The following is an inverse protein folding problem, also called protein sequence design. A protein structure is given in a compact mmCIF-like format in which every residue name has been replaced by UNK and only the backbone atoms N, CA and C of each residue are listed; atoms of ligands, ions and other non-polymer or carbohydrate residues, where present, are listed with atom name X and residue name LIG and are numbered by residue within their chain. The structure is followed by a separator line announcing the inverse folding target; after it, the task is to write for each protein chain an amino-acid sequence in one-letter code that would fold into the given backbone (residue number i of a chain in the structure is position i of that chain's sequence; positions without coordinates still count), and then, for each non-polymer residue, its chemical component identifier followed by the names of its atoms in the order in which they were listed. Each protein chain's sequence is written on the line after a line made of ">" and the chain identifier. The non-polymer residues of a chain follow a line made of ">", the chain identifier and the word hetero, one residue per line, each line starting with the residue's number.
data_IF_285098990331
#
_entry.id   IF_285098990331
#
_cell.length_a   1.000
_cell.length_b   1.000
_cell.length_c   1.000
_cell.angle_alpha   90.00
_cell.angle_beta   90.00
_cell.angle_gamma   90.00
#
_symmetry.space_group_name_H-M   'P 1'
#
loop_
_entity.id
_entity.type
_entity.pdbx_description
1 polymer ?
#
# COMPACT_ATOMS: atom_id res chain seq x y z
N UNK A 1 83.11 -12.14 -24.93
CA UNK A 1 82.28 -12.17 -24.74
C UNK A 1 81.09 -12.67 -24.34
N UNK A 2 80.76 -12.23 -23.20
CA UNK A 2 79.85 -13.00 -22.29
C UNK A 2 78.49 -12.34 -22.28
N UNK A 3 77.71 -13.13 -22.70
CA UNK A 3 76.20 -12.54 -22.03
C UNK A 3 75.53 -13.20 -20.61
N UNK A 4 75.00 -12.15 -20.20
CA UNK A 4 74.71 -12.29 -18.79
C UNK A 4 73.01 -11.71 -19.02
N UNK A 5 72.18 -13.67 -18.83
CA UNK A 5 70.64 -13.02 -19.07
C UNK A 5 70.50 -13.07 -17.23
N UNK A 6 69.70 -11.83 -17.25
CA UNK A 6 68.92 -11.84 -15.89
C UNK A 6 67.95 -12.20 -15.87
N UNK A 7 67.41 -12.84 -14.73
CA UNK A 7 66.50 -14.00 -14.50
C UNK A 7 65.26 -12.67 -13.82
N UNK A 8 64.64 -12.12 -13.97
CA UNK A 8 63.59 -11.58 -12.93
C UNK A 8 62.41 -12.44 -12.27
N UNK A 9 62.39 -12.65 -10.92
CA UNK A 9 61.48 -13.20 -10.09
C UNK A 9 60.23 -12.08 -9.67
N UNK A 10 59.00 -12.73 -10.50
CA UNK A 10 58.38 -11.84 -9.93
C UNK A 10 57.59 -12.35 -8.55
N UNK A 11 57.54 -11.61 -7.51
CA UNK A 11 56.90 -12.17 -6.56
C UNK A 11 55.42 -11.36 -6.28
N UNK A 12 54.09 -12.67 -6.76
CA UNK A 12 53.33 -12.16 -6.48
C UNK A 12 52.78 -12.34 -5.19
N UNK A 13 52.37 -11.02 -4.58
CA UNK A 13 52.62 -10.48 -3.43
C UNK A 13 50.19 -10.95 -3.43
N UNK A 14 49.77 -11.28 -3.08
CA UNK A 14 48.50 -11.74 -2.50
C UNK A 14 47.99 -10.73 -1.50
N UNK A 15 47.76 -9.66 -2.23
CA UNK A 15 46.94 -8.98 -0.98
C UNK A 15 45.52 -9.43 -0.41
N UNK A 16 45.72 -10.12 0.67
CA UNK A 16 44.27 -10.10 1.26
C UNK A 16 43.57 -8.97 1.59
N UNK A 17 42.49 -8.49 1.09
CA UNK A 17 41.56 -7.67 1.40
C UNK A 17 40.83 -7.92 2.30
N UNK A 18 40.84 -7.54 3.70
CA UNK A 18 40.35 -7.24 4.72
C UNK A 18 38.37 -7.46 4.30
N UNK A 19 37.46 -7.76 4.78
CA UNK A 19 36.19 -7.84 4.84
C UNK A 19 35.61 -5.66 4.98
N UNK A 20 34.80 -5.62 4.01
CA UNK A 20 34.62 -4.05 4.70
C UNK A 20 33.95 -4.38 6.17
N UNK A 21 33.75 -2.67 6.69
CA UNK A 21 32.80 -3.23 7.98
C UNK A 21 31.58 -2.87 7.67
N UNK A 22 30.59 -3.61 8.36
CA UNK A 22 29.66 -3.47 8.81
C UNK A 22 28.80 -2.27 8.77
N UNK A 23 28.23 -1.93 8.21
CA UNK A 23 27.21 -0.49 8.64
C UNK A 23 26.85 -0.39 10.06
N UNK A 24 27.51 0.48 10.42
CA UNK A 24 26.86 0.72 11.83
C UNK A 24 25.41 0.75 11.86
N UNK A 25 24.95 0.00 13.10
CA UNK A 25 23.40 -0.26 13.65
C UNK A 25 22.57 1.36 13.89
N UNK A 26 21.66 1.91 13.25
CA UNK A 26 20.80 3.04 13.52
C UNK A 26 20.78 2.95 14.68
N UNK A 27 20.82 4.29 15.80
CA UNK A 27 20.54 3.76 17.05
C UNK A 27 18.85 3.51 17.10
N UNK A 28 18.48 2.56 18.27
CA UNK A 28 17.78 1.75 18.49
C UNK A 28 16.45 2.82 19.11
N UNK A 29 15.64 3.73 18.57
CA UNK A 29 14.39 4.42 19.12
C UNK A 29 13.43 3.44 19.40
N UNK A 30 13.44 2.63 20.76
CA UNK A 30 12.33 2.00 20.87
C UNK A 30 11.25 3.05 21.72
N UNK A 31 10.03 2.92 20.74
CA UNK A 31 8.90 4.03 21.20
C UNK A 31 8.01 2.63 22.04
N UNK A 32 8.00 2.44 23.27
CA UNK A 32 7.09 1.45 23.80
C UNK A 32 5.56 1.78 23.69
N UNK A 33 4.57 1.01 22.97
CA UNK A 33 3.61 0.58 23.63
C UNK A 33 3.08 -0.43 23.12
N UNK A 34 2.47 -0.93 24.34
CA UNK A 34 1.74 -1.98 24.64
C UNK A 34 2.33 -3.33 25.12
N UNK A 35 1.74 -3.25 26.45
CA UNK A 35 2.14 -4.59 27.04
C UNK A 35 1.92 -5.79 26.58
N UNK A 36 1.84 -6.72 25.78
CA UNK A 36 1.60 -7.99 25.30
C UNK A 36 3.14 -8.89 24.94
N UNK A 37 3.36 -9.90 24.92
CA UNK A 37 4.16 -10.59 24.08
C UNK A 37 4.01 -10.66 22.89
N UNK A 38 5.15 -9.59 22.55
CA UNK A 38 5.33 -9.50 21.04
C UNK A 38 6.23 -10.49 20.80
N UNK A 39 5.18 -11.62 19.75
CA UNK A 39 5.06 -12.97 18.92
C UNK A 39 5.98 -12.89 17.47
N UNK A 40 5.75 -11.68 17.26
CA UNK A 40 6.35 -11.54 16.35
C UNK A 40 5.20 -11.91 14.77
N UNK A 41 5.67 -12.67 13.65
CA UNK A 41 5.22 -13.25 12.31
C UNK A 41 4.73 -14.22 13.10
N UNK A 42 2.99 -15.02 13.28
CA UNK A 42 2.52 -15.96 13.73
C UNK A 42 1.99 -16.40 12.24
N UNK A 43 2.52 -17.80 12.40
CA UNK A 43 1.61 -18.77 11.32
C UNK A 43 0.54 -19.64 12.06
N UNK A 44 -0.67 -20.04 12.14
CA UNK A 44 -1.49 -20.60 12.59
C UNK A 44 -2.55 -21.50 11.01
N UNK A 45 -2.47 -22.47 11.61
CA UNK A 45 -3.48 -23.52 10.78
C UNK A 45 -5.12 -23.08 10.79
N UNK A 46 -5.94 -22.39 9.61
CA UNK A 46 -6.58 -22.20 9.18
C UNK A 46 -7.66 -22.83 8.70
N UNK A 47 -8.56 -23.81 9.41
CA UNK A 47 -9.32 -24.90 9.10
C UNK A 47 -10.49 -24.09 8.57
N UNK A 48 -10.48 -24.61 6.95
CA UNK A 48 -11.72 -24.17 5.85
C UNK A 48 -13.29 -23.83 6.79
N UNK A 49 -13.37 -22.89 6.25
CA UNK A 49 -15.15 -22.28 6.77
C UNK A 49 -16.17 -23.27 6.27
N UNK A 50 -16.52 -23.42 7.76
CA UNK A 50 -17.78 -24.90 7.66
C UNK A 50 -19.29 -24.54 6.81
N UNK A 51 -19.06 -22.90 7.05
CA UNK A 51 -20.22 -22.54 6.46
C UNK A 51 -20.38 -21.89 4.91
N UNK A 52 -20.88 -22.31 3.91
CA UNK A 52 -20.54 -20.65 2.68
C UNK A 52 -20.84 -19.60 3.39
N UNK A 53 -19.80 -19.34 2.90
CA UNK A 53 -19.55 -17.65 2.96
C UNK A 53 -20.50 -17.14 2.32
N UNK A 54 -21.08 -16.24 3.37
CA UNK A 54 -21.93 -14.80 2.90
C UNK A 54 -21.31 -13.83 1.89
N UNK A 55 -22.12 -13.72 0.57
CA UNK A 55 -21.76 -12.58 -0.02
C UNK A 55 -22.29 -11.09 0.21
N UNK A 56 -21.09 -10.97 1.66
CA UNK A 56 -21.27 -9.29 1.89
C UNK A 56 -21.98 -8.41 0.79
N UNK A 57 -21.21 -8.67 -0.51
CA UNK A 57 -21.60 -7.47 -1.77
C UNK A 57 -23.15 -7.52 -2.14
N UNK A 58 -23.59 -8.41 -1.51
CA UNK A 58 -25.30 -8.30 -2.14
C UNK A 58 -26.20 -8.52 -0.84
N UNK A 59 -25.80 -8.86 -0.08
CA UNK A 59 -26.50 -8.62 1.10
C UNK A 59 -26.03 -7.61 2.65
N UNK A 60 -27.54 -6.93 3.09
CA UNK A 60 -27.08 -6.36 4.36
C UNK A 60 -27.37 -6.77 5.58
N UNK A 61 -27.61 -8.10 5.90
CA UNK A 61 -27.49 -8.82 6.50
C UNK A 61 -26.12 -10.10 6.62
N UNK A 62 -25.00 -8.65 7.33
CA UNK A 62 -23.61 -9.23 7.72
C UNK A 62 -23.92 -10.25 9.17
N UNK A 63 -23.03 -11.37 9.42
CA UNK A 63 -23.10 -12.01 10.52
C UNK A 63 -21.92 -10.97 11.35
N UNK A 64 -22.75 -11.10 12.89
CA UNK A 64 -21.50 -10.42 13.43
C UNK A 64 -20.51 -10.44 13.41
N UNK A 65 -19.73 -9.51 13.88
CA UNK A 65 -18.08 -9.17 13.94
C UNK A 65 -17.89 -8.16 14.70
N UNK A 66 -17.00 -8.19 15.47
CA UNK A 66 -16.05 -6.77 16.36
C UNK A 66 -14.59 -6.97 16.05
N UNK A 67 -14.40 -5.65 15.83
CA UNK A 67 -12.63 -5.55 16.22
C UNK A 67 -12.15 -5.78 17.52
N UNK A 68 -11.31 -6.58 18.04
CA UNK A 68 -10.79 -7.02 19.29
C UNK A 68 -9.31 -6.92 19.38
N UNK A 69 -8.78 -7.20 17.57
CA UNK A 69 -7.46 -6.85 17.26
C UNK A 69 -6.75 -5.70 17.43
N UNK A 70 -7.41 -4.92 17.42
CA UNK A 70 -6.82 -3.14 17.38
C UNK A 70 -8.17 -2.35 17.29
N UNK A 71 -7.89 -1.13 17.58
CA UNK A 71 -8.31 0.11 17.02
C UNK A 71 -8.66 0.70 15.71
N UNK A 72 -9.94 0.71 15.30
CA UNK A 72 -10.02 1.33 14.17
C UNK A 72 -10.71 2.79 14.44
N UNK A 73 -10.73 3.51 13.00
CA UNK A 73 -11.64 4.85 12.81
C UNK A 73 -11.52 5.46 11.48
N UNK A 74 -12.43 5.62 10.88
CA UNK A 74 -13.11 6.31 9.80
C UNK A 74 -12.56 8.05 9.48
N UNK A 75 -11.90 8.37 8.97
CA UNK A 75 -12.57 9.66 8.57
C UNK A 75 -12.76 9.86 6.86
N UNK A 76 -13.29 10.91 6.13
CA UNK A 76 -13.36 11.08 4.75
C UNK A 76 -12.27 12.21 4.54
N UNK A 77 -11.37 12.76 4.90
CA UNK A 77 -10.27 13.05 4.71
C UNK A 77 -9.17 12.50 4.54
N UNK A 78 -8.57 13.41 3.87
CA UNK A 78 -6.62 13.01 3.20
C UNK A 78 -5.22 13.50 4.63
N UNK A 79 -6.29 14.61 4.69
CA UNK A 79 -5.25 15.60 5.93
C UNK A 79 -5.92 15.06 7.52
N UNK A 80 -4.86 14.33 7.69
CA UNK A 80 -5.19 13.81 9.23
C UNK A 80 -4.74 14.78 10.09
N UNK A 81 -3.46 15.73 9.96
CA UNK A 81 -3.45 16.78 10.67
C UNK A 81 -4.96 17.84 10.86
N UNK A 82 -5.02 18.29 9.98
CA UNK A 82 -6.12 18.90 10.52
C UNK A 82 -7.38 18.32 10.87
N UNK A 83 -7.39 16.86 10.48
CA UNK A 83 -9.18 16.14 10.67
C UNK A 83 -9.02 15.07 11.79
N UNK A 84 -7.66 14.76 12.24
CA UNK A 84 -7.46 13.90 13.28
C UNK A 84 -7.59 12.86 12.45
N UNK A 85 -8.26 11.40 13.04
CA UNK A 85 -8.31 10.09 12.81
C UNK A 85 -9.94 9.59 12.45
N UNK A 86 -10.69 10.42 12.26
CA UNK A 86 -11.91 10.16 12.30
C UNK A 86 -12.79 9.72 13.56
N UNK A 87 -13.63 9.25 12.78
CA UNK A 87 -14.84 8.41 14.21
C UNK A 87 -14.36 6.88 14.32
N UNK A 88 -14.01 6.56 15.78
CA UNK A 88 -13.77 5.13 15.96
C UNK A 88 -15.17 4.44 15.77
N UNK A 89 -14.31 3.00 16.00
CA UNK A 89 -15.55 2.22 15.78
C UNK A 89 -15.34 0.45 15.83
N UNK A 90 -16.07 -0.22 16.78
CA UNK A 90 -16.03 -1.61 16.77
C UNK A 90 -16.58 -2.62 16.29
N UNK A 91 -18.03 -2.05 16.07
CA UNK A 91 -18.97 -2.89 15.62
C UNK A 91 -18.61 -3.33 14.21
N UNK A 92 -18.60 -4.29 13.48
CA UNK A 92 -18.28 -4.65 11.95
C UNK A 92 -19.45 -4.46 11.11
N UNK A 93 -20.86 -4.63 11.82
CA UNK A 93 -22.02 -4.66 11.07
C UNK A 93 -22.52 -3.51 10.20
N UNK A 94 -23.44 -4.29 8.95
CA UNK A 94 -23.38 -3.06 7.73
C UNK A 94 -23.94 -1.92 8.31
N UNK A 95 -25.40 -1.66 9.02
CA UNK A 95 -25.13 -0.43 9.92
C UNK A 95 -24.69 0.17 10.15
N UNK A 96 -23.83 -0.22 11.11
CA UNK A 96 -22.28 0.63 11.47
C UNK A 96 -21.44 0.45 11.11
N UNK A 97 -21.11 0.25 10.04
CA UNK A 97 -20.05 1.23 8.61
C UNK A 97 -20.84 1.50 8.39
N UNK A 98 -22.23 1.40 7.38
CA UNK A 98 -22.89 2.50 6.56
C UNK A 98 -23.00 4.40 7.42
N UNK A 99 -23.36 3.89 9.04
CA UNK A 99 -23.37 5.33 9.43
C UNK A 99 -22.40 5.98 9.87
N UNK A 100 -20.91 5.01 9.60
CA UNK A 100 -19.63 5.99 10.11
C UNK A 100 -18.82 6.47 8.64
N UNK A 101 -19.39 5.26 7.35
CA UNK A 101 -18.98 6.15 6.08
C UNK A 101 -19.80 6.69 5.38
N UNK A 102 -21.07 6.68 5.66
CA UNK A 102 -22.17 7.98 5.15
C UNK A 102 -21.11 8.96 4.67
N UNK A 103 -20.56 10.15 5.52
CA UNK A 103 -20.30 11.50 5.27
C UNK A 103 -19.07 10.84 4.19
N UNK A 104 -18.49 9.95 4.02
CA UNK A 104 -17.25 9.68 2.96
C UNK A 104 -18.27 9.46 1.46
N UNK A 105 -18.97 9.23 1.16
CA UNK A 105 -19.84 8.86 -0.10
C UNK A 105 -20.10 10.70 -0.62
N UNK A 106 -20.04 11.59 -0.20
CA UNK A 106 -20.22 12.83 -1.19
C UNK A 106 -18.47 13.27 -1.35
N UNK A 107 -17.76 12.47 -0.24
CA UNK A 107 -16.46 13.25 -0.57
C UNK A 107 -15.65 12.46 -1.85
N UNK A 108 -16.44 10.93 -1.74
CA UNK A 108 -15.27 10.11 -2.50
C UNK A 108 -14.41 9.20 -2.34
N UNK A 109 -13.90 9.61 -1.17
CA UNK A 109 -12.39 9.02 0.06
C UNK A 109 -12.69 8.75 1.21
N UNK A 110 -12.09 7.06 1.62
CA UNK A 110 -12.46 6.55 3.33
C UNK A 110 -11.32 6.48 3.40
N UNK A 111 -10.70 7.10 4.72
CA UNK A 111 -9.19 6.63 5.03
C UNK A 111 -9.67 5.71 6.48
N UNK A 112 -9.44 4.90 6.79
CA UNK A 112 -9.37 3.54 7.53
C UNK A 112 -8.13 3.67 8.26
N UNK A 113 -8.41 4.44 9.71
CA UNK A 113 -6.86 4.11 10.62
C UNK A 113 -7.27 2.94 11.52
N UNK A 114 -6.32 1.75 11.31
CA UNK A 114 -6.23 1.06 11.55
C UNK A 114 -4.72 1.07 12.60
N UNK A 115 -4.67 0.87 14.46
CA UNK A 115 -3.78 0.67 15.52
C UNK A 115 -4.02 -1.06 16.03
N UNK A 116 -3.44 -2.31 16.07
CA UNK A 116 -3.34 -3.38 16.53
C UNK A 116 -2.36 -4.24 15.50
N UNK A 117 -3.01 -5.70 15.69
CA UNK A 117 -2.63 -6.65 15.57
C UNK A 117 -2.69 -6.96 14.37
N UNK A 118 -2.52 -7.75 13.34
CA UNK A 118 -3.30 -8.30 11.98
C UNK A 118 -3.40 -9.55 12.41
N UNK A 119 -4.92 -10.08 12.46
CA UNK A 119 -5.90 -11.06 13.01
C UNK A 119 -7.07 -10.87 12.02
N UNK A 120 -7.69 -12.34 11.75
CA UNK A 120 -8.81 -12.22 11.28
C UNK A 120 -10.02 -11.32 11.38
N UNK A 121 -10.10 -10.75 12.12
CA UNK A 121 -11.09 -9.49 12.42
C UNK A 121 -10.49 -8.59 11.66
N UNK A 122 -9.47 -7.73 11.55
CA UNK A 122 -8.97 -7.08 10.64
C UNK A 122 -9.07 -7.58 9.19
N UNK A 123 -8.90 -8.69 8.55
CA UNK A 123 -9.43 -9.21 7.33
C UNK A 123 -10.68 -8.76 6.88
N UNK A 124 -11.44 -9.17 7.71
CA UNK A 124 -13.19 -9.16 8.40
C UNK A 124 -13.37 -7.46 8.10
N UNK A 125 -12.76 -6.77 8.77
CA UNK A 125 -13.05 -5.18 8.67
C UNK A 125 -12.14 -4.62 7.31
N UNK A 126 -11.24 -5.28 6.90
CA UNK A 126 -11.31 -4.73 5.31
C UNK A 126 -11.84 -4.70 4.11
N UNK A 127 -12.29 -6.01 4.48
CA UNK A 127 -13.51 -6.68 3.38
C UNK A 127 -14.91 -6.14 3.22
N UNK A 128 -15.37 -5.40 4.88
CA UNK A 128 -16.47 -4.94 4.97
C UNK A 128 -16.59 -3.61 4.44
N UNK A 129 -15.67 -2.76 4.86
CA UNK A 129 -15.11 -1.58 4.58
C UNK A 129 -14.65 -1.73 3.19
N UNK A 130 -14.20 -2.25 2.22
CA UNK A 130 -13.79 -2.07 1.01
C UNK A 130 -15.70 -2.59 -0.51
N UNK A 131 -16.37 -3.46 0.35
CA UNK A 131 -17.63 -3.72 0.12
C UNK A 131 -18.67 -2.49 0.60
N UNK A 132 -18.36 -1.78 1.38
CA UNK A 132 -19.52 -0.77 1.77
C UNK A 132 -18.79 0.54 0.77
N UNK A 133 -17.67 0.76 0.59
CA UNK A 133 -16.75 1.91 -0.18
C UNK A 133 -17.47 1.59 -1.64
N UNK A 134 -17.45 0.22 -2.50
CA UNK A 134 -17.62 -0.04 -3.18
C UNK A 134 -19.34 0.40 -3.70
N UNK A 135 -20.36 0.14 -2.68
CA UNK A 135 -21.51 0.05 -2.57
C UNK A 135 -21.70 1.82 -2.74
N UNK A 136 -21.27 2.31 -1.97
CA UNK A 136 -21.36 3.76 -2.07
C UNK A 136 -20.49 4.48 -2.96
N UNK A 137 -19.71 4.21 -4.01
CA UNK A 137 -19.37 4.86 -5.13
C UNK A 137 -18.18 4.78 -4.75
N UNK A 138 -17.02 4.79 -3.45
CA UNK A 138 -16.37 5.81 -3.07
C UNK A 138 -15.03 5.11 -3.56
N UNK A 139 -14.05 5.81 -4.40
CA UNK A 139 -13.25 4.97 -5.55
C UNK A 139 -12.07 5.30 -4.56
N UNK A 140 -11.43 6.28 -3.40
CA UNK A 140 -10.18 6.34 -3.61
C UNK A 140 -10.25 5.52 -1.24
N UNK A 141 -9.96 4.66 -1.46
CA UNK A 141 -9.38 3.82 -0.10
C UNK A 141 -8.05 3.82 0.30
N UNK A 142 -7.92 4.18 1.58
CA UNK A 142 -6.70 4.26 2.07
C UNK A 142 -6.67 3.43 3.74
N UNK A 143 -5.71 2.79 3.62
CA UNK A 143 -5.66 2.01 4.95
C UNK A 143 -4.17 2.64 5.40
N UNK A 144 -4.60 3.82 6.53
CA UNK A 144 -3.74 3.84 6.98
C UNK A 144 -2.88 3.29 8.67
N UNK A 145 -2.33 2.71 8.60
CA UNK A 145 -1.69 1.58 9.53
C UNK A 145 -0.56 1.49 10.05
N UNK A 146 -0.89 1.04 11.72
CA UNK A 146 0.18 0.97 12.61
C UNK A 146 -0.19 -0.06 13.26
N UNK A 147 0.93 -1.45 13.18
CA UNK A 147 0.61 -2.81 13.46
C UNK A 147 2.28 -3.07 13.70
N UNK A 148 2.55 -3.97 15.19
CA UNK A 148 3.41 -4.67 15.39
C UNK A 148 3.34 -6.06 14.49
N UNK A 149 2.62 -6.49 13.79
CA UNK A 149 2.28 -7.78 13.04
C UNK A 149 1.49 -8.45 13.51
N UNK A 150 1.57 -9.99 13.43
CA UNK A 150 0.62 -10.74 13.38
C UNK A 150 0.42 -11.58 12.94
N UNK A 151 -1.22 -12.81 12.11
CA UNK A 151 -0.85 -13.69 11.38
C UNK A 151 -0.67 -13.41 10.11
N UNK A 152 0.23 -14.53 9.24
CA UNK A 152 0.99 -14.34 8.22
C UNK A 152 -0.18 -14.57 7.63
N UNK A 153 -1.27 -15.74 7.68
CA UNK A 153 -2.50 -16.09 7.07
C UNK A 153 -3.44 -14.80 6.98
N UNK A 154 -3.85 -14.27 7.70
CA UNK A 154 -4.07 -13.31 7.47
C UNK A 154 -4.33 -12.06 7.04
N UNK A 155 -2.68 -11.80 6.81
CA UNK A 155 -2.30 -10.63 6.53
C UNK A 155 -2.62 -10.99 5.02
N UNK A 156 -2.15 -11.92 4.25
CA UNK A 156 -2.26 -12.66 3.03
C UNK A 156 -4.05 -13.03 2.49
N UNK A 157 -4.46 -12.91 3.33
CA UNK A 157 -6.38 -12.55 2.97
C UNK A 157 -6.29 -10.69 3.10
N UNK A 158 -5.95 -10.53 3.85
CA UNK A 158 -6.38 -9.35 3.94
C UNK A 158 -5.69 -8.12 3.12
N UNK A 159 -4.48 -8.27 2.30
CA UNK A 159 -3.91 -7.96 0.76
C UNK A 159 -4.27 -8.74 -0.22
N UNK A 160 -5.12 -10.08 -0.35
CA UNK A 160 -5.60 -10.23 -1.56
C UNK A 160 -6.92 -9.51 -1.85
N UNK A 161 -7.67 -8.91 -0.42
CA UNK A 161 -8.87 -8.03 -0.98
C UNK A 161 -8.76 -7.05 -1.11
N UNK A 162 -7.39 -6.51 -0.63
CA UNK A 162 -6.85 -4.81 -0.68
C UNK A 162 -6.57 -4.95 -2.33
N UNK A 163 -5.86 -5.94 -2.67
CA UNK A 163 -5.51 -6.30 -4.39
C UNK A 163 -6.24 -6.07 -5.55
N UNK A 164 -7.35 -6.47 -4.61
CA UNK A 164 -8.71 -6.66 -5.70
C UNK A 164 -9.56 -5.58 -5.42
N UNK A 165 -9.44 -4.45 -4.54
CA UNK A 165 -10.21 -3.11 -4.28
C UNK A 165 -9.97 -2.00 -4.23
N UNK A 166 -8.69 -1.77 -4.77
CA UNK A 166 -8.04 -0.76 -5.28
C UNK A 166 -7.90 0.07 -3.73
N UNK A 167 -6.69 -0.04 -2.54
CA UNK A 167 -6.31 0.77 -1.68
C UNK A 167 -4.93 1.09 -1.49
N UNK A 168 -4.67 2.48 -1.63
CA UNK A 168 -3.30 2.98 -0.71
C UNK A 168 -3.11 3.04 0.52
N UNK A 169 -2.10 2.36 0.95
CA UNK A 169 -1.32 2.03 2.02
C UNK A 169 -0.50 3.61 2.50
N UNK A 170 -1.01 3.86 3.70
CA UNK A 170 0.00 4.71 4.38
C UNK A 170 0.76 3.90 6.00
N UNK A 171 1.95 4.53 6.17
CA UNK A 171 2.52 4.41 7.43
C UNK A 171 2.91 5.67 7.85
N UNK A 172 2.39 6.33 8.49
CA UNK A 172 2.75 7.39 8.86
C UNK A 172 4.29 7.70 9.74
N UNK A 173 4.73 8.82 10.16
CA UNK A 173 5.60 8.96 10.61
C UNK A 173 5.68 8.77 12.09
N UNK A 174 5.98 8.11 12.82
CA UNK A 174 5.69 7.56 14.02
C UNK A 174 4.61 6.12 14.41
N UNK A 175 4.66 5.58 13.16
CA UNK A 175 3.59 4.42 13.13
C UNK A 175 4.48 3.86 12.79
N UNK A 176 4.20 2.42 12.76
CA UNK A 176 5.25 1.01 12.23
C UNK A 176 4.05 0.16 11.49
N UNK A 177 4.99 -0.61 10.85
CA UNK A 177 4.40 -1.87 9.60
C UNK A 177 5.79 -2.73 10.06
N UNK A 178 5.43 -3.77 10.81
CA UNK A 178 6.42 -4.76 11.52
C UNK A 178 5.93 -6.70 11.22
N UNK A 179 6.28 -7.30 10.86
CA UNK A 179 6.71 -8.85 10.59
C UNK A 179 5.40 -8.76 9.23
N UNK A 180 4.08 -9.42 9.68
CA UNK A 180 3.27 -9.76 8.92
C UNK A 180 2.48 -8.78 8.43
N UNK A 181 3.06 -7.33 9.06
CA UNK A 181 1.93 -6.38 8.02
C UNK A 181 2.91 -5.67 7.06
N UNK A 182 3.71 -5.93 7.15
CA UNK A 182 4.96 -5.68 5.95
C UNK A 182 3.51 -6.60 4.42
N UNK A 183 3.22 -7.62 4.81
CA UNK A 183 2.64 -8.04 3.07
C UNK A 183 1.59 -7.57 3.12
N UNK A 184 0.84 -6.24 3.75
CA UNK A 184 -0.03 -6.29 3.96
C UNK A 184 0.39 -4.85 2.15
N UNK A 185 1.83 -4.34 2.82
CA UNK A 185 2.26 -3.65 1.72
C UNK A 185 2.09 -3.72 0.15
N UNK A 186 2.08 -5.24 0.18
CA UNK A 186 2.28 -5.55 -1.15
C UNK A 186 0.90 -5.65 -1.77
N UNK A 187 -0.69 -5.83 -1.08
CA UNK A 187 -1.52 -6.10 -1.51
C UNK A 187 -2.44 -4.60 -2.03
N UNK A 188 -1.45 -3.52 -1.75
CA UNK A 188 -1.95 -1.93 -1.69
C UNK A 188 -0.78 -1.69 -3.21
N UNK A 189 -1.97 -0.46 -3.99
CA UNK A 189 -1.72 -0.02 -5.37
C UNK A 189 -0.78 0.96 -5.29
N UNK A 190 -0.82 1.95 -4.28
CA UNK A 190 0.22 2.78 -3.83
C UNK A 190 0.18 2.87 -2.26
N UNK A 191 1.82 2.76 -1.94
CA UNK A 191 2.50 3.02 -0.67
C UNK A 191 2.84 4.04 -0.10
N UNK A 192 2.41 4.83 1.06
CA UNK A 192 2.98 6.02 1.29
C UNK A 192 3.68 5.36 2.76
N UNK A 193 5.31 5.66 2.60
CA UNK A 193 5.36 5.27 3.98
C UNK A 193 7.04 6.10 4.25
N UNK A 194 6.63 7.02 5.27
CA UNK A 194 6.94 8.04 6.29
C UNK A 194 7.71 7.09 7.98
N UNK A 195 7.02 6.45 8.29
CA UNK A 195 6.72 5.29 9.53
C UNK A 195 8.07 4.37 9.16
N UNK A 196 8.29 3.15 10.01
CA UNK A 196 9.14 2.11 10.36
C UNK A 196 8.45 0.80 9.76
N UNK A 197 9.29 0.73 8.63
CA UNK A 197 8.97 -0.76 8.35
C UNK A 197 10.00 -1.80 8.34
N UNK A 198 9.60 -2.83 9.27
CA UNK A 198 10.30 -3.86 9.75
C UNK A 198 10.22 -5.62 9.60
N UNK A 199 11.38 -6.37 9.75
CA UNK A 199 10.74 -7.90 9.33
C UNK A 199 11.51 -8.49 10.85
N UNK A 200 11.41 -9.44 10.51
CA UNK A 200 11.97 -10.42 11.17
C UNK A 200 11.14 -12.28 10.88
N UNK A 201 11.86 -13.49 11.41
CA UNK A 201 11.76 -15.00 10.93
C UNK A 201 10.44 -14.83 11.80
N UNK A 202 9.39 -15.49 10.73
CA UNK A 202 8.33 -15.90 11.25
C UNK A 202 7.97 -17.32 12.02
N UNK A 203 7.15 -17.32 12.99
CA UNK A 203 7.26 -18.56 14.24
C UNK A 203 5.67 -18.96 13.84
N UNK A 204 6.07 -20.26 14.50
CA UNK A 204 4.40 -21.20 14.33
C UNK A 204 4.15 -21.50 15.63
N UNK A 205 3.90 -20.75 16.60
CA UNK A 205 3.14 -20.58 17.75
C UNK A 205 2.74 -22.20 17.89
N UNK A 206 1.24 -22.33 17.36
CA UNK A 206 0.40 -23.52 17.13
C UNK A 206 0.92 -24.49 16.57
N UNK A 207 2.73 -25.10 15.99
CA UNK A 207 3.04 -26.06 15.78
C UNK A 207 2.97 -27.11 16.81
N UNK A 208 2.54 -28.29 16.34
CA UNK A 208 2.76 -29.60 16.99
C UNK A 208 3.89 -30.25 16.77
N UNK A 209 4.92 -29.58 15.60
CA UNK A 209 6.23 -30.24 15.16
C UNK A 209 7.14 -30.80 17.06
N UNK A 210 7.53 -32.10 16.75
CA UNK A 210 8.15 -32.59 17.48
C UNK A 210 9.74 -32.94 17.37
N UNK A 211 10.14 -32.10 15.96
CA UNK A 211 11.40 -32.42 15.54
C UNK A 211 11.47 -30.91 14.76
N UNK A 212 13.16 -31.05 14.46
CA UNK A 212 13.31 -29.48 13.69
C UNK A 212 12.93 -30.03 12.48
N UNK A 213 13.43 -31.43 11.81
CA UNK A 213 12.64 -31.33 10.60
C UNK A 213 11.10 -31.29 10.23
N UNK A 214 10.19 -31.51 11.04
CA UNK A 214 8.46 -31.81 11.08
C UNK A 214 8.19 -29.76 10.83
N UNK A 215 9.47 -28.80 11.98
CA UNK A 215 9.02 -27.85 12.00
C UNK A 215 9.71 -27.19 10.48
N UNK A 216 10.75 -27.01 10.34
CA UNK A 216 11.31 -26.85 8.73
C UNK A 216 9.86 -27.01 7.63
N UNK A 217 9.42 -28.09 7.61
CA UNK A 217 8.52 -28.36 6.56
C UNK A 217 7.24 -27.76 6.80
N UNK A 218 6.45 -27.63 7.89
CA UNK A 218 5.75 -26.31 8.31
C UNK A 218 5.72 -24.88 8.04
N UNK A 219 7.43 -24.60 8.23
CA UNK A 219 7.35 -23.15 7.98
C UNK A 219 8.03 -22.77 6.53
N UNK A 220 8.55 -24.15 5.66
CA UNK A 220 8.37 -23.85 3.86
C UNK A 220 7.29 -24.12 3.83
N UNK A 221 6.17 -24.44 3.93
CA UNK A 221 4.40 -24.04 3.55
C UNK A 221 3.77 -22.79 3.74
N UNK A 222 4.63 -21.84 4.85
CA UNK A 222 3.89 -20.67 5.15
C UNK A 222 5.03 -19.81 4.22
N UNK A 223 6.22 -19.83 4.28
CA UNK A 223 7.24 -19.50 3.00
C UNK A 223 6.91 -19.43 1.84
N UNK A 224 6.63 -20.48 1.33
CA UNK A 224 5.81 -20.51 -0.29
C UNK A 224 4.67 -20.01 -0.17
N UNK A 225 3.90 -20.25 0.40
CA UNK A 225 2.64 -19.47 0.51
C UNK A 225 2.53 -17.67 0.14
N UNK A 226 3.62 -17.01 0.98
CA UNK A 226 3.89 -15.93 0.93
C UNK A 226 4.37 -15.49 0.06
N UNK A 227 5.58 -16.28 -0.80
CA UNK A 227 6.26 -16.21 -2.16
C UNK A 227 5.28 -16.25 -2.98
N UNK A 228 4.33 -17.35 -3.36
CA UNK A 228 3.00 -16.95 -3.85
C UNK A 228 1.99 -15.34 -3.89
N UNK A 229 1.86 -15.19 -2.99
CA UNK A 229 1.25 -14.15 -2.49
C UNK A 229 1.94 -12.71 -3.07
N UNK A 230 3.53 -12.77 -2.69
CA UNK A 230 4.25 -11.73 -3.05
C UNK A 230 4.37 -11.54 -4.47
N UNK A 231 4.57 -12.12 -5.46
CA UNK A 231 4.50 -12.50 -6.53
C UNK A 231 3.06 -12.56 -7.27
N UNK A 232 1.96 -12.81 -6.78
CA UNK A 232 1.08 -12.57 -7.56
C UNK A 232 0.32 -10.71 -7.61
N UNK A 233 0.87 -10.19 -6.09
CA UNK A 233 0.68 -8.81 -6.00
C UNK A 233 1.83 -7.90 -5.93
N UNK A 234 2.83 -7.90 -7.19
CA UNK A 234 3.79 -7.13 -7.62
C UNK A 234 4.94 -6.82 -6.95
N UNK A 235 5.10 -7.41 -5.86
CA UNK A 235 6.15 -7.54 -4.97
C UNK A 235 7.76 -8.48 -5.18
N UNK A 236 8.52 -8.23 -4.52
CA UNK A 236 9.69 -9.23 -4.44
C UNK A 236 9.64 -10.43 -3.73
N UNK A 237 9.46 -11.54 -4.79
CA UNK A 237 9.52 -12.47 -3.42
C UNK A 237 10.65 -12.66 -1.93
N UNK A 238 11.64 -11.95 -2.61
CA UNK A 238 13.12 -11.75 -1.45
C UNK A 238 12.63 -11.54 -0.82
N UNK A 239 11.78 -10.55 0.05
CA UNK A 239 10.72 -10.45 1.12
C UNK A 239 11.08 -11.46 1.93
N UNK A 240 10.30 -12.56 1.36
CA UNK A 240 10.17 -13.47 2.45
C UNK A 240 11.34 -14.64 2.59
N UNK A 241 12.09 -14.36 1.84
CA UNK A 241 13.52 -14.89 1.84
C UNK A 241 14.33 -14.20 2.79
N UNK A 242 14.47 -13.37 2.63
CA UNK A 242 15.00 -11.91 3.58
C UNK A 242 14.49 -11.99 5.02
N UNK A 243 12.63 -11.84 5.29
CA UNK A 243 12.52 -12.40 6.31
C UNK A 243 12.70 -13.68 7.74
N UNK A 244 13.03 -14.82 6.20
CA UNK A 244 13.51 -15.87 7.34
C UNK A 244 14.96 -16.20 7.52
N UNK A 245 16.00 -15.21 7.48
CA UNK A 245 17.36 -14.82 7.86
C UNK A 245 17.17 -13.87 9.19
N UNK A 246 16.27 -13.21 9.55
CA UNK A 246 16.16 -12.00 10.38
C UNK A 246 15.91 -13.10 11.70
N UNK A 247 16.22 -13.30 12.59
CA UNK A 247 15.95 -14.09 13.69
C UNK A 247 14.83 -13.49 14.37
N UNK A 248 13.98 -14.03 15.01
CA UNK A 248 12.56 -14.00 15.64
C UNK A 248 12.77 -12.94 16.96
N UNK A 249 13.81 -12.67 17.72
CA UNK A 249 14.48 -11.63 18.75
C UNK A 249 14.87 -10.70 18.31
N UNK A 250 14.63 -10.42 16.68
CA UNK A 250 15.38 -9.37 16.53
C UNK A 250 14.50 -8.46 15.02
N UNK A 251 14.27 -7.20 15.39
CA UNK A 251 13.70 -6.60 13.92
C UNK A 251 14.46 -6.02 13.94
N UNK A 252 14.71 -6.13 12.19
CA UNK A 252 15.40 -5.46 11.19
C UNK A 252 14.30 -4.53 10.19
N UNK A 253 14.55 -3.43 10.77
CA UNK A 253 13.92 -2.23 9.95
C UNK A 253 14.66 -2.14 8.39
N UNK A 254 13.84 -1.81 7.81
CA UNK A 254 14.12 -1.71 6.49
C UNK A 254 14.66 -0.25 5.73
N UNK A 255 15.58 -0.25 5.17
CA UNK A 255 15.88 1.41 4.30
C UNK A 255 15.13 1.39 3.43
N UNK A 256 14.99 2.83 2.88
CA UNK A 256 14.14 3.15 1.67
C UNK A 256 14.49 2.55 0.25
N UNK A 257 16.34 2.16 0.35
CA UNK A 257 16.48 1.33 -1.31
C UNK A 257 15.95 0.13 -1.18
N UNK A 258 15.94 -0.52 0.03
CA UNK A 258 15.27 -2.17 0.27
C UNK A 258 14.01 -2.00 0.17
N UNK A 259 13.35 -0.99 0.74
CA UNK A 259 11.47 -0.91 0.01
C UNK A 259 11.35 -0.58 -1.26
N UNK A 260 12.17 0.17 -1.74
CA UNK A 260 12.16 0.25 -3.44
C UNK A 260 12.45 -1.58 -3.59
N UNK A 261 13.83 -1.66 -3.75
CA UNK A 261 14.13 -2.83 -4.22
C UNK A 261 13.00 -4.04 -4.13
N UNK A 262 12.73 -4.12 -3.07
CA UNK A 262 11.46 -5.23 -2.61
C UNK A 262 9.98 -4.41 -3.56
N UNK A 263 9.87 -3.48 -4.11
CA UNK A 263 8.20 -3.12 -4.29
C UNK A 263 7.56 -2.88 -3.53
N UNK A 264 7.71 -2.61 -2.37
CA UNK A 264 6.77 -2.24 -1.06
C UNK A 264 6.58 -0.80 -0.84
N UNK A 265 7.44 0.34 -1.91
CA UNK A 265 6.73 1.61 -1.22
C UNK A 265 6.81 2.32 -3.01
N UNK A 266 6.14 3.09 -3.03
CA UNK A 266 5.19 3.98 -4.54
C UNK A 266 4.21 2.91 -4.92
N UNK A 267 3.69 3.16 -6.13
CA UNK A 267 3.40 2.20 -7.06
C UNK A 267 3.22 0.89 -7.23
N UNK A 268 2.10 0.10 -7.20
CA UNK A 268 2.39 -1.26 -7.31
C UNK A 268 2.80 -1.78 -9.22
N UNK A 269 3.82 -2.13 -9.33
CA UNK A 269 4.20 -2.45 -10.48
C UNK A 269 3.50 -3.36 -11.23
N UNK A 270 2.84 -4.57 -10.91
CA UNK A 270 1.80 -5.22 -11.40
C UNK A 270 0.40 -4.38 -11.41
N UNK A 271 0.14 -3.09 -10.58
CA UNK A 271 -1.63 -2.90 -11.09
C UNK A 271 -0.80 -1.64 -11.95
N UNK A 272 0.17 -0.87 -12.09
CA UNK A 272 0.50 0.08 -13.12
C UNK A 272 0.13 -1.20 -14.75
N UNK A 273 1.11 -2.37 -14.88
CA UNK A 273 0.73 -3.15 -15.53
C UNK A 273 -0.77 -3.03 -16.34
N UNK A 274 -1.58 -3.64 -15.46
CA UNK A 274 -3.17 -3.65 -15.39
C UNK A 274 -3.67 -2.50 -15.50
N UNK A 275 -3.51 -1.34 -15.61
CA UNK A 275 -4.04 -0.17 -16.04
C UNK A 275 -3.86 -0.18 -17.48
N UNK A 276 -2.51 -0.30 -17.95
CA UNK A 276 -2.18 0.34 -18.87
C UNK A 276 -2.26 -0.72 -19.40
N UNK A 277 -2.65 -2.22 -19.09
CA UNK A 277 -3.29 -3.01 -20.26
C UNK A 277 -5.10 -2.90 -20.70
N UNK A 278 -5.64 -2.34 -19.55
CA UNK A 278 -7.01 -1.66 -19.68
C UNK A 278 -6.93 -0.20 -20.26
N UNK A 279 -6.33 0.82 -19.97
CA UNK A 279 -6.69 1.88 -21.16
C UNK A 279 -6.25 1.39 -22.32
N UNK A 280 -5.20 0.73 -22.57
CA UNK A 280 -4.95 0.05 -23.93
C UNK A 280 -6.15 -0.24 -24.86
N UNK A 281 -7.42 -1.08 -24.27
CA UNK A 281 -8.36 -1.69 -24.41
C UNK A 281 -9.42 -0.82 -25.07
N UNK A 282 -9.18 0.18 -24.31
CA UNK A 282 -9.88 1.41 -23.94
C UNK A 282 -10.21 2.42 -24.85
N UNK A 283 -8.73 2.70 -24.79
CA UNK A 283 -8.04 4.12 -25.53
C UNK A 283 -7.61 3.72 -26.85
N UNK A 284 -6.83 2.56 -26.75
CA UNK A 284 -5.84 2.16 -27.78
C UNK A 284 -4.09 2.28 -27.57
N UNK A 285 -3.59 1.85 -28.33
CA UNK A 285 -1.87 1.69 -27.92
C UNK A 285 -1.62 2.72 -28.69
N UNK A 286 -1.96 3.98 -29.39
CA UNK A 286 -1.25 4.98 -29.28
C UNK A 286 -1.86 6.06 -28.72
N UNK A 287 -2.67 6.26 -28.24
CA UNK A 287 -3.20 6.57 -26.77
C UNK A 287 -2.06 6.74 -25.34
N UNK A 288 -2.05 5.27 -25.18
CA UNK A 288 -0.76 4.93 -24.39
C UNK A 288 0.49 5.71 -24.94
N UNK A 289 0.85 5.73 -25.71
CA UNK A 289 2.22 6.09 -26.08
C UNK A 289 2.41 7.49 -26.26
N UNK A 290 1.19 8.25 -26.35
CA UNK A 290 1.51 9.84 -26.49
C UNK A 290 1.30 10.24 -24.95
N UNK A 291 0.10 9.11 -23.84
CA UNK A 291 0.63 9.62 -22.44
C UNK A 291 1.94 9.39 -22.19
N UNK A 292 2.59 8.05 -22.64
CA UNK A 292 3.90 8.07 -22.17
C UNK A 292 5.05 9.32 -22.27
N UNK A 293 4.29 9.95 -23.47
CA UNK A 293 5.69 10.80 -24.12
C UNK A 293 4.74 12.03 -23.62
N UNK A 294 4.12 12.70 -23.12
CA UNK A 294 3.67 13.53 -21.92
C UNK A 294 4.17 13.05 -21.03
N UNK A 295 4.18 12.43 -20.26
CA UNK A 295 4.95 11.90 -18.51
C UNK A 295 6.13 12.39 -19.00
N UNK A 296 7.33 11.74 -19.67
CA UNK A 296 8.83 11.87 -19.97
C UNK A 296 8.61 13.55 -20.06
N UNK A 297 7.65 14.26 -21.18
CA UNK A 297 8.24 15.68 -20.78
C UNK A 297 7.34 16.37 -19.22
N UNK A 298 6.65 15.98 -19.02
CA UNK A 298 6.24 16.84 -17.83
C UNK A 298 7.01 16.79 -16.86
N UNK A 299 7.84 15.42 -16.58
CA UNK A 299 8.95 15.23 -15.35
C UNK A 299 9.31 16.15 -15.84
N UNK A 300 10.40 16.23 -17.30
CA UNK A 300 11.17 17.05 -17.73
C UNK A 300 11.22 18.44 -17.83
N UNK A 301 10.09 19.07 -17.95
CA UNK A 301 9.88 20.50 -18.49
C UNK A 301 8.90 20.95 -17.50
N UNK A 302 7.91 20.49 -16.09
CA UNK A 302 6.97 21.21 -15.46
C UNK A 302 7.62 20.34 -13.90
N UNK A 303 7.87 19.45 -13.89
CA UNK A 303 8.00 18.58 -12.49
C UNK A 303 9.19 18.97 -11.58
N UNK A 304 9.93 20.32 -11.59
CA UNK A 304 11.31 20.88 -11.08
C UNK A 304 11.49 20.90 -9.56
N UNK A 305 12.41 19.85 -8.97
CA UNK A 305 11.96 20.70 -7.18
C UNK A 305 12.20 22.20 -6.76
N UNK A 306 10.99 22.05 -5.53
CA UNK A 306 10.81 23.17 -5.36
C UNK A 306 9.73 24.30 -6.19
N UNK A 307 9.08 23.62 -7.05
CA UNK A 307 8.13 24.49 -7.19
C UNK A 307 6.81 24.51 -6.52
N UNK A 308 5.64 25.36 -6.68
CA UNK A 308 4.53 25.59 -6.50
C UNK A 308 3.54 24.32 -7.44
N UNK A 309 2.71 23.37 -6.44
CA UNK A 309 2.03 22.56 -7.16
C UNK A 309 0.76 23.16 -8.27
N UNK A 310 0.12 24.83 -8.44
CA UNK A 310 -0.40 24.84 -9.09
C UNK A 310 0.61 25.81 -9.95
N UNK A 311 1.72 25.73 -10.28
CA UNK A 311 2.57 26.12 -11.25
C UNK A 311 2.77 25.28 -12.52
N UNK A 312 3.12 23.62 -11.49
CA UNK A 312 3.51 22.16 -11.94
C UNK A 312 2.24 22.12 -12.79
N UNK A 313 1.04 22.17 -12.50
CA UNK A 313 -0.52 22.12 -13.03
C UNK A 313 -0.69 22.71 -14.33
N UNK A 314 -0.35 24.17 -14.22
CA UNK A 314 -0.50 25.07 -15.53
C UNK A 314 0.34 24.59 -16.56
N UNK A 315 1.82 24.55 -15.86
CA UNK A 315 2.67 23.98 -17.29
C UNK A 315 2.33 22.83 -17.71
N UNK A 316 1.62 21.31 -16.73
CA UNK A 316 1.21 20.65 -17.72
C UNK A 316 -0.25 20.94 -18.86
N UNK A 317 -1.02 21.28 -18.03
CA UNK A 317 -1.80 21.86 -19.22
C UNK A 317 -1.47 22.62 -20.18
N UNK A 318 -0.61 23.19 -20.26
CA UNK A 318 0.12 23.99 -21.47
C UNK A 318 0.48 22.56 -22.86
N UNK A 319 1.24 21.87 -21.72
CA UNK A 319 1.75 20.98 -22.38
C UNK A 319 0.75 20.04 -23.24
N UNK A 320 -0.22 19.79 -22.79
CA UNK A 320 -1.04 18.63 -23.15
C UNK A 320 -1.56 18.71 -24.56
N UNK A 321 -1.57 19.76 -25.15
CA UNK A 321 -1.93 20.04 -26.76
C UNK A 321 -0.73 19.02 -27.70
N UNK A 322 0.15 19.44 -27.25
CA UNK A 322 1.41 18.93 -28.05
C UNK A 322 1.55 17.52 -28.04
N UNK A 323 0.51 16.65 -27.11
CA UNK A 323 0.76 15.47 -27.07
C UNK A 323 -0.57 14.66 -27.54
N UNK A 324 -1.62 15.82 -28.25
CA UNK A 324 -3.29 15.81 -28.47
C UNK A 324 -4.27 15.19 -27.46
N UNK A 325 -3.74 15.85 -26.25
CA UNK A 325 -5.04 15.69 -25.47
C UNK A 325 -5.64 17.12 -25.35
N UNK A 326 -6.69 17.16 -24.51
CA UNK A 326 -7.56 16.14 -24.13
C UNK A 326 -8.39 15.37 -25.45
N UNK A 327 -8.13 14.14 -25.52
CA UNK A 327 -8.12 13.09 -26.54
C UNK A 327 -9.67 12.80 -26.87
N UNK A 328 -10.06 12.77 -28.10
CA UNK A 328 -11.95 12.95 -28.38
C UNK A 328 -12.51 11.50 -28.13
N UNK A 329 -11.75 10.55 -27.72
CA UNK A 329 -12.42 9.19 -27.19
C UNK A 329 -12.49 8.78 -26.23
N UNK A 330 -11.79 9.35 -25.56
CA UNK A 330 -11.02 9.17 -24.14
C UNK A 330 -10.61 10.38 -23.17
N UNK A 331 -12.15 11.40 -22.90
CA UNK A 331 -11.81 12.55 -22.37
C UNK A 331 -11.17 12.71 -20.63
N UNK A 332 -11.77 11.38 -20.49
CA UNK A 332 -11.83 11.36 -18.90
C UNK A 332 -10.50 10.33 -18.64
N UNK A 333 -9.64 9.83 -19.22
CA UNK A 333 -8.46 9.01 -19.29
C UNK A 333 -7.24 9.73 -19.58
N UNK A 334 -7.80 11.15 -20.02
CA UNK A 334 -5.87 11.49 -20.59
C UNK A 334 -5.38 12.40 -19.47
N UNK A 335 -4.15 12.54 -19.25
CA UNK A 335 -3.54 13.07 -18.31
C UNK A 335 -3.48 14.51 -18.14
N UNK A 336 -3.66 14.65 -16.66
CA UNK A 336 -4.78 15.82 -15.54
C UNK A 336 -5.95 16.30 -16.62
N UNK A 337 -6.67 15.36 -16.84
CA UNK A 337 -8.23 15.11 -16.44
C UNK A 337 -9.20 15.40 -15.54
N UNK A 338 -8.87 14.69 -14.35
CA UNK A 338 -9.33 15.30 -12.78
C UNK A 338 -9.32 16.86 -12.52
N UNK A 339 -8.42 17.79 -13.34
CA UNK A 339 -8.07 18.93 -13.15
C UNK A 339 -9.73 19.90 -13.99
N UNK A 340 -9.29 19.26 -15.11
CA UNK A 340 -10.66 19.35 -15.71
C UNK A 340 -11.81 19.43 -15.78
N UNK A 341 -12.12 18.23 -14.55
CA UNK A 341 -13.25 17.70 -14.08
C UNK A 341 -13.64 19.05 -13.11
N UNK A 342 -12.69 19.04 -11.81
CA UNK A 342 -12.43 20.08 -11.21
C UNK A 342 -12.68 21.48 -11.64
N UNK A 343 -12.73 21.76 -12.65
CA UNK A 343 -13.00 23.40 -13.18
C UNK A 343 -14.54 23.47 -13.46
N UNK A 344 -14.61 21.88 -14.20
CA UNK A 344 -16.19 21.65 -14.89
C UNK A 344 -17.04 21.56 -13.18
N UNK A 345 -16.97 20.98 -12.46
CA UNK A 345 -17.37 21.05 -11.33
C UNK A 345 -17.78 22.33 -10.45
N UNK A 346 -16.53 23.37 -10.14
CA UNK A 346 -16.57 24.44 -9.63
C UNK A 346 -17.07 25.72 -10.98
N UNK A 347 -17.29 25.39 -11.98
CA UNK A 347 -17.89 26.28 -13.06
C UNK A 347 -20.03 26.12 -12.81
N UNK A 348 -20.20 24.53 -12.54
CA UNK A 348 -21.89 24.17 -12.57
C UNK A 348 -22.03 25.12 -11.17
N UNK A 349 -21.50 24.77 -10.09
CA UNK A 349 -21.80 25.07 -8.48
C UNK A 349 -22.00 26.76 -8.84
N UNK A 350 -21.19 27.62 -9.07
CA UNK A 350 -20.61 29.14 -9.74
C UNK A 350 -22.23 29.07 -10.27
N UNK A 351 -22.75 28.54 -11.64
CA UNK A 351 -24.31 28.99 -12.02
C UNK A 351 -25.46 28.74 -10.79
N UNK A 352 -25.40 27.34 -10.39
CA UNK A 352 -25.81 27.03 -9.39
C UNK A 352 -26.60 28.21 -8.07
N UNK A 353 -25.58 28.39 -7.31
CA UNK A 353 -25.14 29.86 -6.77
C UNK A 353 -25.62 31.34 -7.33
N UNK A 354 -25.63 30.97 -8.62
CA UNK A 354 -25.90 32.44 -9.26
C UNK A 354 -27.69 32.96 -9.63
N UNK A 355 -28.12 31.65 -9.74
CA UNK A 355 -29.36 32.18 -9.72
C UNK A 355 -30.45 31.82 -8.55
N UNK A 356 -29.70 32.02 -7.12
CA UNK A 356 -30.25 32.07 -6.06
C UNK A 356 -31.00 33.57 -5.47
N UNK A 357 -30.16 34.55 -6.33
CA UNK A 357 -30.07 35.98 -6.11
C UNK A 357 -30.92 36.81 -7.42
N UNK A 358 -32.08 36.35 -7.46
CA UNK A 358 -33.09 37.08 -7.89
C UNK A 358 -33.93 38.02 -6.75
N UNK A 359 -33.85 38.97 -6.89
CA UNK A 359 -35.39 39.64 -5.92
C UNK A 359 -36.11 39.81 -7.18
N UNK A 360 -37.49 39.35 -6.19
CA UNK A 360 -38.72 39.21 -6.06
C UNK A 360 -39.08 40.94 -6.40
N UNK A 361 -39.60 41.05 -7.34
CA UNK A 361 -40.40 42.55 -7.64
C UNK A 361 -41.76 42.76 -6.94
N UNK A 362 -41.60 43.01 -5.73
CA UNK A 362 -42.64 43.41 -4.97
C UNK A 362 -43.56 44.42 -5.73
N UNK A 363 -44.88 44.45 -6.41
CA UNK A 363 -45.44 45.21 -7.07
C UNK A 363 -46.84 44.90 -5.96
#
# INVERSE_FOLDING_TARGET
>A
MFLFAVLALATAACSRQAPAPAPAAAPDTQTSADNGPDFGAVSVDIAPPKKKAVDIGKTTEWPEAKLESGKASISCSTDYVANGDGQAFTNLGFFSLLDVMLPCKEVGVVRLRYKGRVAGDLTTLIERVASMATRMGIKQRILDIDSSGGQVEDAIRAGDVMADTNWTMWVREGAVCHSACVLLLAGGDDRVISGAVGVHRIIRIQSEATSRAQLSAELHEVHDAMKDYLERNGASVAVADFMMTVPNQSLRILTPDELQAFGLIGRNAAQQDLERIRLVRRCGLDFVRREDAFHRAFEQQCAQPGQAVDAINACGLALRPHYGFPDKKCLDDGPLAELDAQAKAAAEAAEDNGDADLPIATQ
#
